data_IF_946438892952
#
_entry.id   IF_946438892952
#
_cell.length_a   1.000
_cell.length_b   1.000
_cell.length_c   1.000
_cell.angle_alpha   90.00
_cell.angle_beta   90.00
_cell.angle_gamma   90.00
#
_symmetry.space_group_name_H-M   'P 1'
#
loop_
_entity.id
_entity.type
_entity.pdbx_description
1 polymer ?
#
# COMPACT_ATOMS: atom_id res chain seq x y z
N UNK A 1 26.56 -8.76 -15.39
CA UNK A 1 25.37 -8.47 -15.97
C UNK A 1 24.37 -7.73 -15.41
N UNK A 2 24.45 -6.13 -15.10
CA UNK A 2 23.45 -6.30 -14.02
C UNK A 2 22.11 -5.91 -14.66
N UNK A 3 21.24 -6.84 -14.91
CA UNK A 3 20.17 -6.54 -16.03
C UNK A 3 19.48 -4.86 -15.14
N UNK A 4 18.27 -4.31 -15.81
CA UNK A 4 17.91 -3.23 -16.22
C UNK A 4 17.38 -2.94 -14.60
N UNK A 5 17.50 -2.49 -13.57
CA UNK A 5 16.74 -1.33 -12.90
C UNK A 5 15.49 -1.68 -12.30
N UNK A 6 15.44 -2.60 -11.97
CA UNK A 6 14.24 -3.08 -10.32
C UNK A 6 14.19 -1.71 -9.40
N UNK A 7 14.15 -0.62 -10.10
CA UNK A 7 13.98 0.82 -9.39
C UNK A 7 13.21 0.65 -8.52
N UNK A 8 13.32 0.66 -7.19
CA UNK A 8 11.90 0.62 -6.26
C UNK A 8 11.19 2.35 -6.62
N UNK A 9 10.49 2.36 -7.22
CA UNK A 9 9.16 4.00 -7.41
C UNK A 9 8.01 3.25 -7.11
N UNK A 10 7.21 4.54 -6.98
CA UNK A 10 5.79 4.26 -7.28
C UNK A 10 5.42 5.44 -8.12
N UNK A 11 3.79 5.42 -8.27
CA UNK A 11 3.09 6.94 -9.30
C UNK A 11 1.94 6.10 -9.19
N UNK A 12 1.17 8.06 -8.79
CA UNK A 12 -0.17 8.18 -8.37
C UNK A 12 -0.60 7.31 -9.81
N UNK A 13 -2.17 7.06 -10.01
CA UNK A 13 -2.89 6.95 -11.46
C UNK A 13 -4.24 7.05 -10.90
N UNK A 14 -4.88 7.77 -12.04
CA UNK A 14 -6.05 8.80 -11.94
C UNK A 14 -7.05 7.41 -11.62
N UNK A 15 -8.45 7.33 -11.30
CA UNK A 15 -9.46 6.32 -11.16
C UNK A 15 -10.94 6.48 -10.38
N UNK A 16 -11.28 7.47 -11.65
CA UNK A 16 -12.78 7.91 -11.02
C UNK A 16 -12.59 9.16 -10.39
N UNK A 17 -13.04 9.40 -9.28
CA UNK A 17 -13.23 10.48 -7.99
C UNK A 17 -12.40 9.59 -7.08
N UNK A 18 -11.51 9.08 -7.19
CA UNK A 18 -10.54 8.35 -6.32
C UNK A 18 -8.81 8.28 -7.30
N UNK A 19 -8.24 7.88 -6.45
CA UNK A 19 -6.58 8.16 -6.32
C UNK A 19 -6.20 6.38 -6.51
N UNK A 20 -5.56 6.19 -7.58
CA UNK A 20 -4.71 4.89 -7.80
C UNK A 20 -2.95 4.97 -7.26
N UNK A 21 -3.18 4.08 -6.53
CA UNK A 21 -1.32 4.08 -6.58
C UNK A 21 -0.77 2.81 -6.79
N UNK A 22 0.89 3.14 -7.08
CA UNK A 22 1.43 1.80 -7.42
C UNK A 22 2.69 1.89 -7.13
N UNK A 23 2.79 1.08 -6.38
CA UNK A 23 4.08 0.50 -5.78
C UNK A 23 4.94 -0.67 -6.80
N UNK A 24 6.40 -0.55 -7.48
CA UNK A 24 7.15 -1.12 -7.98
C UNK A 24 8.40 -1.51 -7.48
N UNK A 25 9.24 -3.06 -7.00
CA UNK A 25 10.39 -3.18 -6.60
C UNK A 25 10.84 -4.72 -7.03
N UNK A 26 12.13 -4.91 -7.04
CA UNK A 26 12.77 -6.30 -6.87
C UNK A 26 12.06 -7.40 -6.64
N UNK A 27 11.98 -6.64 -5.29
CA UNK A 27 10.72 -8.30 -4.05
C UNK A 27 9.52 -7.77 -4.08
N UNK A 28 8.52 -8.52 -3.51
CA UNK A 28 7.14 -8.21 -2.85
C UNK A 28 7.16 -7.23 -1.72
N UNK A 29 7.98 -7.31 -0.92
CA UNK A 29 8.28 -6.38 0.32
C UNK A 29 8.96 -4.78 -0.42
N UNK A 30 9.51 -5.05 -1.18
CA UNK A 30 10.03 -4.00 -1.62
C UNK A 30 9.03 -2.83 -2.91
N UNK A 31 7.80 -3.79 -2.85
CA UNK A 31 7.16 -3.00 -4.02
C UNK A 31 5.62 -2.77 -3.06
N UNK A 32 5.88 -2.92 -1.48
CA UNK A 32 4.73 -2.66 -0.56
C UNK A 32 5.23 -1.57 0.08
N UNK A 33 6.97 -1.50 -0.01
CA UNK A 33 7.21 -0.30 0.78
C UNK A 33 6.53 0.95 -0.21
N UNK A 34 6.77 1.03 -1.36
CA UNK A 34 6.93 1.87 -2.84
C UNK A 34 5.39 2.46 -2.67
N UNK A 35 4.49 1.01 -2.75
CA UNK A 35 3.15 1.57 -2.73
C UNK A 35 2.76 2.42 -1.24
N UNK A 36 3.32 2.23 0.10
CA UNK A 36 3.03 3.17 1.47
C UNK A 36 3.64 4.76 1.35
N UNK A 37 4.65 4.76 0.27
CA UNK A 37 5.64 5.66 0.31
C UNK A 37 4.16 6.69 -0.51
N UNK A 38 3.49 5.77 -1.66
CA UNK A 38 2.80 6.39 -2.63
C UNK A 38 1.31 6.75 -1.78
N UNK A 39 1.29 6.20 -0.99
CA UNK A 39 -0.06 6.83 0.35
C UNK A 39 -0.01 7.57 1.26
N UNK A 40 1.09 7.82 1.58
CA UNK A 40 1.21 8.80 2.62
C UNK A 40 1.71 10.28 1.57
N UNK A 41 2.47 10.11 0.36
CA UNK A 41 2.36 11.26 -0.38
C UNK A 41 1.05 11.99 -0.65
N UNK A 42 -0.33 10.68 -0.75
CA UNK A 42 -1.70 11.44 -1.08
C UNK A 42 -1.81 12.58 0.62
N UNK A 43 -1.03 12.25 1.23
CA UNK A 43 -1.79 12.85 2.62
C UNK A 43 -1.09 14.15 2.80
N UNK A 44 0.24 13.90 2.39
CA UNK A 44 1.51 15.18 2.71
C UNK A 44 3.10 14.85 2.16
N UNK A 45 3.71 15.60 1.47
CA UNK A 45 4.71 15.83 1.36
C UNK A 45 5.86 14.81 1.91
N UNK A 46 6.21 13.66 1.35
CA UNK A 46 7.08 12.69 2.19
C UNK A 46 8.49 13.96 2.49
N UNK A 47 8.98 14.60 2.03
CA UNK A 47 9.89 15.21 2.65
C UNK A 47 9.75 15.73 3.76
N UNK A 48 8.28 16.52 4.15
CA UNK A 48 7.51 16.87 5.80
C UNK A 48 7.44 15.78 6.76
N UNK A 49 7.65 14.44 6.50
CA UNK A 49 7.16 13.40 7.15
C UNK A 49 8.82 13.39 8.26
N UNK A 50 8.64 13.53 9.41
CA UNK A 50 9.55 12.61 10.03
C UNK A 50 9.20 11.80 10.92
N UNK A 51 9.88 10.23 10.88
CA UNK A 51 9.24 9.06 11.78
C UNK A 51 10.60 8.61 12.49
N UNK A 52 10.09 9.50 14.20
CA UNK A 52 11.21 9.36 14.71
C UNK A 52 10.79 7.67 15.60
N UNK A 53 9.88 7.20 15.44
CA UNK A 53 9.08 6.09 15.82
C UNK A 53 8.80 5.27 14.91
N UNK A 54 8.97 3.92 15.38
CA UNK A 54 9.39 2.32 14.37
C UNK A 54 7.78 1.94 15.00
N UNK A 55 6.68 1.69 14.72
CA UNK A 55 5.67 -0.04 15.32
C UNK A 55 5.67 -0.83 14.50
N UNK A 56 6.19 -1.89 15.30
CA UNK A 56 5.90 -3.31 14.09
C UNK A 56 4.54 -3.96 14.40
N UNK A 57 3.86 -3.81 13.67
CA UNK A 57 2.65 -4.34 13.51
C UNK A 57 2.45 -5.85 12.99
N UNK A 58 1.93 -6.63 13.75
CA UNK A 58 2.52 -8.11 13.40
C UNK A 58 0.87 -8.37 12.52
N UNK A 59 0.68 -8.70 11.50
CA UNK A 59 -0.61 -9.03 10.91
C UNK A 59 -0.71 -11.01 11.07
N UNK A 60 -1.77 -11.38 11.69
CA UNK A 60 -2.06 -12.98 11.46
C UNK A 60 -2.79 -13.31 9.94
N UNK A 61 -2.20 -12.97 9.33
CA UNK A 61 -2.55 -13.28 7.92
C UNK A 61 -2.30 -14.62 7.33
N UNK A 62 -3.27 -14.94 7.63
CA UNK A 62 -3.37 -16.92 6.26
C UNK A 62 -3.06 -16.47 4.93
N UNK A 63 -1.79 -15.79 4.59
CA UNK A 63 -1.33 -16.80 3.74
C UNK A 63 -1.63 -16.13 2.19
N UNK A 64 -3.02 -15.22 1.94
CA UNK A 64 -3.57 -13.85 1.03
C UNK A 64 -2.80 -13.06 1.00
N UNK A 65 -2.15 -13.09 -0.08
CA UNK A 65 -1.51 -11.70 -0.50
C UNK A 65 -2.38 -10.29 -0.64
N UNK A 66 -3.51 -10.51 -1.18
CA UNK A 66 -4.51 -9.35 -0.83
C UNK A 66 -5.07 -8.81 0.33
N UNK A 67 -4.22 -9.16 1.46
CA UNK A 67 -4.54 -8.77 2.47
C UNK A 67 -3.95 -8.23 3.30
N UNK A 68 -2.10 -7.81 2.82
CA UNK A 68 -1.13 -7.64 3.69
C UNK A 68 -1.36 -6.06 3.62
N UNK A 69 -1.94 -5.15 3.49
CA UNK A 69 -1.93 -3.35 3.34
C UNK A 69 -3.29 -3.46 4.75
N UNK A 70 -4.36 -4.79 5.43
CA UNK A 70 -5.47 -4.84 6.02
C UNK A 70 -5.22 -5.40 7.18
N UNK A 71 -5.19 -5.16 8.51
CA UNK A 71 -5.15 -5.58 9.97
C UNK A 71 -7.10 -5.42 9.86
N UNK A 72 -7.71 -6.66 9.77
CA UNK A 72 -8.96 -6.88 10.02
C UNK A 72 -9.28 -6.34 11.21
N UNK A 73 -10.77 -4.99 11.50
CA UNK A 73 -11.06 -4.56 12.24
C UNK A 73 -11.98 -5.71 13.13
N UNK A 74 -10.88 -5.79 14.33
CA UNK A 74 -11.83 -6.48 15.66
C UNK A 74 -12.91 -5.16 16.69
N UNK A 75 -14.14 -5.28 15.99
CA UNK A 75 -15.03 -4.40 16.77
C UNK A 75 -14.91 -4.30 18.08
N UNK A 76 -14.60 -5.39 19.05
CA UNK A 76 -14.48 -5.15 20.45
C UNK A 76 -13.28 -4.72 21.15
N UNK A 77 -12.03 -5.03 20.11
CA UNK A 77 -10.50 -4.31 20.29
C UNK A 77 -10.18 -2.77 19.90
N UNK A 78 -10.87 -2.56 18.95
CA UNK A 78 -11.22 -1.28 18.06
C UNK A 78 -11.93 0.19 18.22
N UNK A 79 -13.36 -0.38 18.81
CA UNK A 79 -14.64 0.62 19.11
C UNK A 79 -14.49 1.33 18.53
N UNK A 80 -14.92 1.34 17.11
CA UNK A 80 -15.14 2.92 16.43
C UNK A 80 -16.39 3.10 16.92
N UNK A 81 -16.80 4.44 16.68
CA UNK A 81 -17.57 5.55 16.91
C UNK A 81 -18.95 5.13 15.65
N UNK A 82 -18.34 4.65 14.53
CA UNK A 82 -19.12 4.26 13.77
C UNK A 82 -17.72 3.76 12.31
N UNK A 83 -19.08 2.73 11.62
CA UNK A 83 -18.10 2.51 10.55
C UNK A 83 -18.38 3.12 9.22
N UNK A 84 -16.99 3.20 8.24
CA UNK A 84 -16.90 3.84 6.90
C UNK A 84 -17.65 3.92 6.41
N UNK A 85 -18.47 4.73 5.41
CA UNK A 85 -19.21 4.49 4.33
C UNK A 85 -18.12 3.41 2.94
N UNK A 86 -17.92 2.21 3.26
CA UNK A 86 -17.35 1.85 2.42
C UNK A 86 -15.94 1.56 2.27
N UNK A 87 -15.06 1.38 1.62
CA UNK A 87 -13.26 0.64 1.89
C UNK A 87 -12.93 1.89 1.62
N UNK A 88 -12.01 2.43 2.55
CA UNK A 88 -10.86 3.64 2.18
C UNK A 88 -9.83 3.10 0.59
N UNK A 89 -9.40 1.79 0.98
CA UNK A 89 -8.82 1.18 0.50
C UNK A 89 -9.56 0.11 -0.46
N UNK A 90 -9.30 -0.30 -1.71
CA UNK A 90 -9.71 -1.00 -2.44
C UNK A 90 -8.70 -1.41 -3.89
N UNK A 91 -9.14 -2.72 -4.31
CA UNK A 91 -8.10 -2.50 -5.78
C UNK A 91 -7.03 -3.18 -5.33
N UNK A 92 -7.00 -3.59 -4.04
CA UNK A 92 -5.49 -4.31 -3.88
C UNK A 92 -5.03 -5.69 -4.58
N UNK A 93 -4.06 -5.32 -5.59
CA UNK A 93 -3.30 -6.14 -6.55
C UNK A 93 -1.94 -6.36 -5.90
N UNK A 94 -1.30 -7.71 -5.52
CA UNK A 94 0.54 -7.80 -5.51
C UNK A 94 0.52 -8.60 -6.45
N UNK A 95 1.37 -8.51 -7.49
CA UNK A 95 1.69 -9.56 -8.88
C UNK A 95 3.50 -9.00 -8.83
N UNK A 96 3.85 -10.49 -9.32
CA UNK A 96 5.51 -10.59 -9.89
C UNK A 96 4.72 -10.59 -11.24
N UNK A 97 5.83 -9.54 -11.95
CA UNK A 97 5.45 -9.56 -13.24
C UNK A 97 6.54 -10.37 -13.98
N UNK A 98 6.44 -10.65 -15.70
CA UNK A 98 7.21 -11.30 -16.40
C UNK A 98 8.82 -11.23 -16.37
N UNK A 99 9.22 -9.68 -16.22
CA UNK A 99 10.33 -9.18 -15.81
C UNK A 99 10.85 -9.18 -14.68
N UNK A 100 10.42 -10.31 -13.53
CA UNK A 100 10.33 -10.45 -12.31
C UNK A 100 10.16 -9.31 -11.22
N UNK A 101 9.85 -8.12 -11.97
CA UNK A 101 9.55 -6.96 -11.33
C UNK A 101 8.47 -7.19 -10.32
N UNK A 102 7.99 -6.60 -9.06
CA UNK A 102 6.89 -7.06 -8.48
C UNK A 102 6.01 -5.26 -8.35
N UNK A 103 5.07 -5.83 -8.60
CA UNK A 103 4.13 -4.35 -8.15
C UNK A 103 2.73 -4.59 -7.08
N UNK A 104 2.81 -3.87 -6.44
CA UNK A 104 1.46 -3.48 -5.22
C UNK A 104 0.72 -2.71 -5.65
N UNK A 105 -0.50 -2.60 -5.87
CA UNK A 105 -1.21 -1.44 -6.17
C UNK A 105 -2.70 -1.78 -5.40
N UNK A 106 -3.02 0.30 -4.99
CA UNK A 106 -4.34 -0.11 -4.34
C UNK A 106 -5.21 1.24 -4.54
N UNK A 107 -6.29 1.37 -4.45
CA UNK A 107 -7.00 2.58 -5.15
C UNK A 107 -7.35 3.39 -3.65
N UNK A 108 -7.57 5.02 -3.49
CA UNK A 108 -7.79 5.37 -2.18
C UNK A 108 -8.92 5.84 -2.56
N UNK A 109 -9.79 5.89 -1.89
CA UNK A 109 -11.04 7.39 -1.53
C UNK A 109 -10.66 8.10 -1.35
N UNK A 110 -11.29 9.41 -1.92
CA UNK A 110 -10.98 11.24 -1.69
C UNK A 110 -12.13 11.43 -1.84
N UNK A 111 -12.71 11.86 -0.43
CA UNK A 111 -14.09 12.41 -0.23
C UNK A 111 -14.24 13.56 0.52
#
# INVERSE_FOLDING_TARGET
MLEPDHVAAWEHFPHDADIGIRGKGATCLASFEQAALGLTAIVTPLQKVRAPDAIQIACPSSGDSEFLFLEPIDLARHAPAALPRGPILSGLKVAQHADRSWRAQCVVRVS
#
